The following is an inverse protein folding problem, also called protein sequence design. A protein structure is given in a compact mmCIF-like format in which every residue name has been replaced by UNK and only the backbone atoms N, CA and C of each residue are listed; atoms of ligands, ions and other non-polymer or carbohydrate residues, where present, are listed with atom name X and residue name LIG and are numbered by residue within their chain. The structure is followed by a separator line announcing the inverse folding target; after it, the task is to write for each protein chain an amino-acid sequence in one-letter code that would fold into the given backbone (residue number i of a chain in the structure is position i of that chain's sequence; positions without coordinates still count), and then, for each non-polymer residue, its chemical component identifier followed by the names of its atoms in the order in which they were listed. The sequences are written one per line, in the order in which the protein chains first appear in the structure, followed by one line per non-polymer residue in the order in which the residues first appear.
data_IF_299275747830
#
_entry.id   IF_299275747830
#
_cell.length_a   1.000
_cell.length_b   1.000
_cell.length_c   1.000
_cell.angle_alpha   90.00
_cell.angle_beta   90.00
_cell.angle_gamma   90.00
#
_symmetry.space_group_name_H-M   'P 1'
#
loop_
_entity.id
_entity.type
_entity.pdbx_description
1 polymer ?
#
# COMPACT_ATOMS: atom_id res chain seq x y z
N UNK A 1 -5.72 -33.87 -15.10
CA UNK A 1 -6.31 -32.09 -15.40
C UNK A 1 -6.06 -31.24 -14.22
N UNK A 2 -4.88 -31.87 -12.80
CA UNK A 2 -4.80 -31.15 -12.07
C UNK A 2 -3.16 -30.66 -12.25
N UNK A 3 -2.39 -31.25 -12.72
CA UNK A 3 -0.72 -30.67 -13.22
C UNK A 3 -0.68 -29.32 -13.30
N UNK A 4 -1.57 -28.45 -14.13
CA UNK A 4 -1.40 -27.11 -14.91
C UNK A 4 -2.21 -26.26 -14.03
N UNK A 5 -2.78 -26.47 -12.78
CA UNK A 5 -2.93 -25.25 -11.92
C UNK A 5 -2.56 -25.87 -10.81
N UNK A 6 -1.70 -26.73 -10.55
CA UNK A 6 -0.78 -26.51 -9.60
C UNK A 6 0.59 -25.71 -9.62
N UNK A 7 0.89 -26.30 -10.79
CA UNK A 7 2.60 -25.79 -11.12
C UNK A 7 2.28 -24.16 -11.08
N UNK A 8 1.14 -23.37 -11.69
CA UNK A 8 0.52 -22.22 -11.83
C UNK A 8 0.23 -22.00 -10.73
N UNK A 9 -0.26 -22.06 -9.37
CA UNK A 9 0.12 -21.74 -7.82
C UNK A 9 1.10 -22.05 -7.25
N UNK A 10 1.75 -22.92 -7.55
CA UNK A 10 3.18 -22.78 -7.40
C UNK A 10 3.72 -21.82 -7.48
N UNK A 11 4.33 -21.33 -8.93
CA UNK A 11 4.67 -20.58 -9.45
C UNK A 11 4.29 -18.95 -8.98
N UNK A 12 3.02 -18.74 -8.69
CA UNK A 12 2.47 -17.75 -7.95
C UNK A 12 2.84 -17.46 -6.60
N UNK A 13 2.92 -18.70 -5.88
CA UNK A 13 3.67 -18.87 -4.51
C UNK A 13 5.00 -17.84 -4.57
N UNK A 14 5.84 -18.95 -5.38
CA UNK A 14 7.19 -18.78 -5.61
C UNK A 14 7.48 -16.98 -5.88
N UNK A 15 6.39 -16.42 -7.18
CA UNK A 15 6.73 -14.91 -6.57
C UNK A 15 5.96 -14.27 -5.93
N UNK A 16 5.07 -14.60 -5.46
CA UNK A 16 4.37 -14.07 -3.34
C UNK A 16 5.80 -13.96 -2.98
N UNK A 17 6.24 -15.05 -2.58
CA UNK A 17 7.58 -15.13 -1.74
C UNK A 17 8.95 -14.18 -1.96
N UNK A 18 8.99 -13.99 -2.89
CA UNK A 18 10.01 -12.34 -3.39
C UNK A 18 9.83 -11.50 -3.30
N UNK A 19 8.41 -11.42 -3.51
CA UNK A 19 8.18 -9.57 -3.36
C UNK A 19 8.11 -9.23 -2.19
N UNK A 20 8.43 -8.33 -2.09
CA UNK A 20 8.58 -6.84 -0.07
C UNK A 20 7.23 -6.52 -0.47
N UNK A 21 6.11 -6.94 0.34
CA UNK A 21 4.80 -6.62 0.10
C UNK A 21 4.42 -6.36 1.94
N UNK A 22 3.68 -5.18 1.99
CA UNK A 22 3.05 -5.17 3.59
C UNK A 22 1.83 -4.93 3.30
N UNK A 23 0.67 -5.27 3.92
CA UNK A 23 -0.89 -4.47 4.10
C UNK A 23 -1.01 -4.14 5.02
N UNK A 24 -1.52 -3.15 4.93
CA UNK A 24 -2.44 -2.60 5.87
C UNK A 24 -3.65 -2.44 5.87
N UNK A 25 -4.74 -3.52 6.39
CA UNK A 25 -6.16 -3.74 6.99
C UNK A 25 -7.01 -2.83 7.62
N UNK A 26 -8.34 -2.80 7.10
CA UNK A 26 -9.23 -2.06 8.22
C UNK A 26 -8.77 -0.79 8.57
N UNK A 27 -8.21 -0.04 7.96
CA UNK A 27 -7.94 1.34 8.20
C UNK A 27 -8.96 1.87 7.72
N UNK A 28 -9.32 3.07 8.93
CA UNK A 28 -10.50 3.48 9.62
C UNK A 28 -10.77 4.91 8.73
N UNK A 29 -10.07 4.92 7.17
CA UNK A 29 -9.98 5.95 6.61
C UNK A 29 -10.74 5.94 5.40
N UNK A 30 -11.47 6.92 4.75
CA UNK A 30 -11.76 6.71 3.33
C UNK A 30 -11.34 6.40 2.15
N UNK A 31 -11.35 5.22 1.75
CA UNK A 31 -10.45 4.88 0.36
C UNK A 31 -9.67 6.23 -0.83
N UNK A 32 -11.00 6.86 -1.22
CA UNK A 32 -10.65 7.86 -1.80
C UNK A 32 -9.55 8.73 -1.20
N UNK A 33 -9.66 9.32 -0.13
CA UNK A 33 -8.64 10.06 0.50
C UNK A 33 -7.47 9.73 0.82
N UNK A 34 -7.00 8.12 0.82
CA UNK A 34 -5.67 7.21 0.83
C UNK A 34 -5.27 7.09 -0.37
N UNK A 35 -5.98 7.20 -1.58
CA UNK A 35 -5.98 7.15 -2.99
C UNK A 35 -5.19 7.96 -3.05
N UNK A 36 -5.28 9.40 -2.97
CA UNK A 36 -4.54 11.04 -3.18
C UNK A 36 -3.44 11.12 -2.85
N UNK A 37 -2.97 9.82 -1.97
CA UNK A 37 -1.55 9.96 -1.10
C UNK A 37 -0.69 8.65 -2.09
N UNK A 38 -1.70 7.60 -2.08
CA UNK A 38 -0.79 6.73 -2.76
C UNK A 38 -0.36 6.59 -3.70
N UNK A 39 -1.30 8.13 -4.81
CA UNK A 39 -0.84 8.18 -6.39
C UNK A 39 0.69 9.44 -6.10
N UNK A 40 0.82 9.81 -5.15
CA UNK A 40 1.80 10.62 -4.58
C UNK A 40 3.12 9.69 -4.75
N UNK A 41 3.08 8.52 -3.95
CA UNK A 41 4.65 8.31 -3.75
C UNK A 41 4.54 6.68 -4.46
N UNK A 42 3.91 6.53 -5.60
CA UNK A 42 3.76 5.60 -6.57
C UNK A 42 4.84 6.01 -7.72
N UNK A 43 6.00 4.70 -7.55
CA UNK A 43 6.81 4.64 -8.54
C UNK A 43 7.82 5.64 -7.86
N UNK A 44 8.12 6.38 -7.00
CA UNK A 44 8.84 7.09 -6.20
C UNK A 44 10.04 6.29 -5.70
N UNK A 45 10.80 7.21 -5.12
CA UNK A 45 12.63 6.49 -4.46
C UNK A 45 12.07 6.39 -2.85
N UNK A 46 12.34 5.49 -2.32
CA UNK A 46 11.95 5.42 -0.93
C UNK A 46 12.14 6.55 0.04
N UNK A 47 13.71 6.99 0.06
CA UNK A 47 13.78 7.97 1.01
C UNK A 47 13.37 9.46 0.34
N UNK A 48 12.46 9.74 -1.32
CA UNK A 48 12.23 10.37 -1.50
C UNK A 48 10.49 10.57 -0.75
N UNK A 49 9.57 9.71 -0.86
CA UNK A 49 8.50 8.91 -0.58
C UNK A 49 8.64 9.36 1.38
N UNK A 50 8.95 8.96 1.92
CA UNK A 50 9.26 8.92 3.36
C UNK A 50 9.02 10.61 3.62
N UNK A 51 9.94 11.12 3.23
CA UNK A 51 10.28 12.66 2.96
C UNK A 51 8.33 13.09 2.41
N UNK A 52 8.23 12.89 1.42
CA UNK A 52 7.39 13.52 0.97
C UNK A 52 5.92 12.89 1.99
N UNK A 53 5.84 12.05 2.56
CA UNK A 53 5.00 11.40 3.64
C UNK A 53 4.88 11.53 5.17
N UNK A 54 6.75 12.35 5.29
CA UNK A 54 6.20 12.94 6.80
C UNK A 54 5.88 14.40 6.79
N UNK A 55 6.17 15.22 5.84
CA UNK A 55 6.02 16.59 5.29
C UNK A 55 4.64 16.78 5.20
N UNK A 56 3.96 15.65 5.06
CA UNK A 56 2.21 16.26 4.27
C UNK A 56 1.37 16.13 5.65
N UNK A 57 0.72 17.28 5.77
CA UNK A 57 -0.06 17.45 6.60
C UNK A 57 -1.50 16.61 6.94
N UNK A 58 -1.80 15.92 5.64
CA UNK A 58 -2.56 14.77 5.32
C UNK A 58 -2.59 13.71 6.44
N UNK A 59 -3.74 13.61 7.18
CA UNK A 59 -4.04 11.66 8.16
C UNK A 59 -3.64 10.72 7.73
N UNK A 60 -3.69 10.22 6.28
CA UNK A 60 -3.19 9.31 5.49
C UNK A 60 -1.80 8.65 5.64
N UNK A 61 -1.32 10.12 5.46
CA UNK A 61 0.69 10.26 5.48
C UNK A 61 0.70 9.62 6.52
N UNK A 62 0.91 9.73 7.50
CA UNK A 62 0.71 9.20 8.90
C UNK A 62 1.07 7.65 8.51
N UNK A 63 -0.15 7.10 8.16
CA UNK A 63 -0.89 5.81 7.93
C UNK A 63 0.25 4.97 7.04
N UNK A 64 0.00 6.08 5.94
CA UNK A 64 0.43 5.41 4.64
C UNK A 64 2.91 5.31 5.35
N UNK A 65 2.99 6.39 5.67
CA UNK A 65 4.74 6.05 6.10
C UNK A 65 5.06 4.88 7.28
N UNK A 66 3.65 4.74 8.20
CA UNK A 66 4.26 3.28 9.19
C UNK A 66 4.23 2.33 8.27
N UNK A 67 3.46 2.32 6.95
CA UNK A 67 3.42 1.17 6.70
C UNK A 67 4.98 0.57 5.10
N UNK A 68 5.26 1.57 4.81
CA UNK A 68 6.36 1.80 3.98
C UNK A 68 7.20 1.38 5.07
N UNK A 69 7.54 1.99 5.55
CA UNK A 69 8.84 1.21 6.89
C UNK A 69 8.68 -0.11 7.38
N UNK A 70 7.41 -0.47 7.00
CA UNK A 70 7.44 -1.91 7.45
C UNK A 70 7.65 -3.06 6.15
N UNK A 71 7.17 -2.48 4.84
CA UNK A 71 7.63 -2.89 3.85
C UNK A 71 8.91 -3.15 3.32
N UNK A 72 9.93 -1.17 3.85
CA UNK A 72 11.35 -1.87 3.50
C UNK A 72 11.95 -2.68 4.65
N UNK A 73 11.36 -2.66 6.10
CA UNK A 73 11.99 -3.68 6.82
C UNK A 73 11.75 -5.47 6.21
N UNK A 74 10.36 -5.21 5.76
CA UNK A 74 9.89 -6.99 4.88
C UNK A 74 11.05 -7.38 3.76
N UNK A 75 11.96 -5.90 2.98
CA UNK A 75 12.46 -6.38 1.90
C UNK A 75 14.12 -6.49 2.84
N UNK A 76 14.15 -5.41 3.43
CA UNK A 76 16.03 -6.18 4.08
C UNK A 76 15.52 -7.27 4.64
N UNK A 77 14.73 -7.76 5.49
CA UNK A 77 14.62 -9.32 6.01
C UNK A 77 14.75 -10.74 4.60
N UNK A 78 14.24 -10.18 3.36
CA UNK A 78 14.40 -11.07 2.27
C UNK A 78 15.68 -10.61 2.04
N UNK A 79 16.33 -9.40 2.02
CA UNK A 79 17.95 -9.87 1.20
C UNK A 79 18.70 -9.65 2.25
N UNK A 80 19.03 -10.10 3.05
CA UNK A 80 20.29 -9.89 4.19
C UNK A 80 21.56 -9.79 3.53
N UNK A 81 21.87 -10.16 2.26
CA UNK A 81 22.57 -9.70 1.50
C UNK A 81 23.17 -8.35 0.69
N UNK A 82 21.80 -7.81 1.05
CA UNK A 82 22.16 -6.46 0.22
C UNK A 82 21.91 -5.14 1.37
N UNK A 83 22.83 -4.29 1.11
CA UNK A 83 22.26 -2.93 1.93
C UNK A 83 21.72 -2.17 1.05
N UNK A 84 20.65 -1.38 2.19
CA UNK A 84 19.99 -0.36 1.53
C UNK A 84 20.58 0.75 1.24
N UNK A 85 21.27 0.85 1.67
CA UNK A 85 22.57 1.99 1.29
C UNK A 85 22.94 1.95 -0.56
N UNK A 86 23.35 0.56 -0.66
CA UNK A 86 23.72 0.39 -1.95
C UNK A 86 22.46 0.25 -2.89
N UNK A 87 21.48 0.07 -2.19
CA UNK A 87 20.11 -0.34 -3.70
C UNK A 87 19.19 0.63 -3.53
N UNK A 88 19.45 1.27 -4.99
CA UNK A 88 17.88 2.08 -4.99
C UNK A 88 16.97 1.68 -4.90
N UNK A 89 16.11 1.39 -4.08
CA UNK A 89 14.68 1.10 -3.65
C UNK A 89 12.99 1.93 -4.30
N UNK A 90 12.84 1.47 -4.64
CA UNK A 90 11.38 2.58 -5.14
C UNK A 90 10.29 1.58 -4.79
N UNK A 91 8.70 2.69 -4.63
CA UNK A 91 7.75 1.95 -4.31
C UNK A 91 7.47 1.70 -5.58
N UNK A 92 7.33 0.60 -5.68
CA UNK A 92 6.97 -0.17 -6.71
C UNK A 92 5.15 -0.03 -7.68
N UNK A 93 4.42 -1.00 -6.79
CA UNK A 93 2.98 -0.86 -6.58
C UNK A 93 2.59 -0.27 -5.00
N UNK A 94 1.49 0.49 -5.16
CA UNK A 94 0.39 0.80 -4.17
C UNK A 94 -0.96 0.62 -4.82
N UNK A 95 -1.65 -0.20 -3.92
CA UNK A 95 -3.03 -0.70 -3.88
C UNK A 95 -3.65 -0.35 -2.78
N UNK A 96 -5.12 0.43 -3.06
CA UNK A 96 -5.68 1.30 -2.30
C UNK A 96 -7.34 0.57 -2.31
N UNK A 97 -7.58 -0.17 -1.68
CA UNK A 97 -9.17 -1.42 -2.16
C UNK A 97 -9.76 -0.93 -0.85
N UNK A 98 -11.41 -1.03 -1.08
CA UNK A 98 -12.54 -0.73 -0.30
C UNK A 98 -12.82 -1.78 0.80
N UNK A 99 -13.00 -1.35 1.88
CA UNK A 99 -12.62 -2.34 3.37
C UNK A 99 -14.77 -2.23 3.73
N UNK A 100 -14.61 -2.22 4.72
CA UNK A 100 -15.88 -2.61 5.46
C UNK A 100 -16.41 -1.63 5.83
N UNK A 101 -17.24 -1.06 5.55
CA UNK A 101 -18.18 0.44 6.37
C UNK A 101 -19.13 0.45 7.06
N UNK A 102 -18.95 0.91 8.24
CA UNK A 102 -20.03 1.47 8.88
C UNK A 102 -20.77 2.52 8.76
N UNK A 103 -21.87 1.68 9.11
CA UNK A 103 -23.59 2.58 8.68
C UNK A 103 -23.74 3.70 9.65
N UNK A 104 -24.34 4.50 9.69
CA UNK A 104 -24.59 5.59 10.67
C UNK A 104 -26.12 6.34 10.04
N UNK A 105 -27.09 6.91 11.15
CA UNK A 105 -27.80 7.90 10.60
C UNK A 105 -27.78 9.26 11.34
N UNK A 106 -27.61 10.35 10.89
CA UNK A 106 -28.22 11.84 11.54
C UNK A 106 -29.49 12.37 10.80
N UNK A 107 -30.08 12.83 12.12
CA UNK A 107 -31.21 13.33 12.18
C UNK A 107 -31.41 14.57 11.15
N UNK A 108 -32.49 13.85 10.38
CA UNK A 108 -32.50 15.42 9.64
C UNK A 108 -33.96 16.50 9.62
N UNK A 109 -34.41 17.47 9.46
CA UNK A 109 -35.93 18.09 9.46
C UNK A 109 -37.06 16.99 9.02
N UNK A 110 -37.87 17.79 9.52
CA UNK A 110 -38.98 16.17 9.20
C UNK A 110 -39.22 15.21 9.38
N UNK A 111 -38.82 14.54 10.22
CA UNK A 111 -38.60 13.59 11.11
C UNK A 111 -37.68 12.26 9.97
N UNK A 112 -36.98 13.01 9.05
CA UNK A 112 -36.32 12.31 7.85
C UNK A 112 -34.64 12.10 8.08
N UNK A 113 -34.02 10.76 8.01
CA UNK A 113 -32.67 10.48 8.52
C UNK A 113 -31.74 10.23 7.15
N UNK A 114 -30.65 10.93 7.08
CA UNK A 114 -29.47 10.70 6.27
C UNK A 114 -28.99 9.81 6.61
N UNK A 115 -28.57 8.79 5.69
CA UNK A 115 -27.32 8.16 6.10
C UNK A 115 -25.77 8.22 5.93
N UNK A 116 -25.18 8.07 6.92
CA UNK A 116 -23.49 7.90 6.82
C UNK A 116 -23.10 6.80 6.61
N UNK A 117 -21.61 6.91 5.71
CA UNK A 117 -21.06 5.64 5.40
C UNK A 117 -19.86 6.54 6.05
N UNK A 118 -19.26 5.58 7.36
CA UNK A 118 -17.75 5.77 7.63
C UNK A 118 -16.83 3.84 6.90
N UNK A 119 -16.40 5.13 5.85
CA UNK A 119 -15.34 4.16 5.08
C UNK A 119 -14.34 3.42 5.96
N UNK A 120 -14.30 2.55 5.51
CA UNK A 120 -12.46 2.08 5.97
C UNK A 120 -11.86 1.51 4.53
N UNK A 121 -10.54 1.32 4.45
CA UNK A 121 -9.87 0.78 3.17
C UNK A 121 -8.82 -0.47 3.91
N UNK A 122 -8.46 -0.98 2.65
CA UNK A 122 -7.15 -1.83 2.82
C UNK A 122 -5.71 -1.51 1.84
N UNK A 123 -4.65 -1.11 2.15
CA UNK A 123 -3.58 -0.44 1.96
C UNK A 123 -2.25 -1.83 1.92
N UNK A 124 -1.89 -1.88 0.17
CA UNK A 124 -1.21 -2.67 -0.30
C UNK A 124 0.03 -2.33 -0.24
N UNK A 125 1.23 -1.92 -0.47
CA UNK A 125 2.19 -1.61 -0.98
C UNK A 125 3.40 -2.59 -0.94
N UNK A 126 3.92 -2.36 -2.39
CA UNK A 126 5.13 -3.27 -3.02
C UNK A 126 6.19 -2.12 -3.00
N UNK A 127 7.58 -2.94 -3.00
CA UNK A 127 8.22 -1.93 -2.67
C UNK A 127 9.41 -3.15 -3.56
N UNK A 128 10.50 -2.82 -4.80
CA UNK A 128 11.57 -3.55 -5.45
C UNK A 128 12.34 -2.43 -5.81
N UNK A 129 13.57 -3.14 -6.11
CA UNK A 129 14.64 -2.40 -6.07
C UNK A 129 14.21 -1.44 -8.21
N UNK A 130 14.66 -0.21 -8.30
CA UNK A 130 14.30 0.85 -9.23
C UNK A 130 15.19 0.26 -10.48
N UNK A 131 14.35 -0.74 -11.46
CA UNK A 131 14.95 -0.78 -12.59
C UNK A 131 15.08 0.34 -13.48
N UNK A 132 16.37 0.77 -13.71
CA UNK A 132 16.92 1.97 -14.52
C UNK A 132 16.57 1.35 -15.95
N UNK A 133 15.65 1.72 -16.66
CA UNK A 133 15.08 1.51 -18.17
C UNK A 133 16.56 2.38 -18.77
N UNK A 134 17.17 2.02 -18.81
CA UNK A 134 18.78 2.85 -20.10
C UNK A 134 17.74 2.71 -21.70
N UNK A 135 16.98 3.56 -21.52
CA UNK A 135 16.77 3.91 -22.99
C UNK A 135 17.83 3.84 -23.99
N UNK A 136 18.46 2.91 -24.70
CA UNK A 136 19.17 2.66 -25.93
C UNK A 136 18.29 3.42 -26.83
#
# INVERSE_FOLDING_TARGET
MGARKAIAAEKRSAEKKQKAVAILRNCPTSPRKMRLVADIIRGVEINKALGILRYSKKEASIRMEKLLKSAIANWEAKNENERLEDTKLCVKEVFVDGGRMLKRIQPAPQGRAHRIRKRSNHVTIVVDKMVTVENK
#
